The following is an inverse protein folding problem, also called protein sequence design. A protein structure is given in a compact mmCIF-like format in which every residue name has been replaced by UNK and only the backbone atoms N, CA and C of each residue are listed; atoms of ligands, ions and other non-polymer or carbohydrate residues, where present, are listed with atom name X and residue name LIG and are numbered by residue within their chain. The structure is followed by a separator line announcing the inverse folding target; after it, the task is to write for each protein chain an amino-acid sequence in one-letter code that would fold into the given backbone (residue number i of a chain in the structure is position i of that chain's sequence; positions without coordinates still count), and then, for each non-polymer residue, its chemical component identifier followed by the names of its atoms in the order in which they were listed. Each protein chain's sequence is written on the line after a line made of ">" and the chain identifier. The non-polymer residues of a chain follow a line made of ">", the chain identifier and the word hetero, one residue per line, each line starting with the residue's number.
data_IF_917251084176
#
_entry.id   IF_917251084176
#
_cell.length_a   1.000
_cell.length_b   1.000
_cell.length_c   1.000
_cell.angle_alpha   90.00
_cell.angle_beta   90.00
_cell.angle_gamma   90.00
#
_symmetry.space_group_name_H-M   'P 1'
#
loop_
_entity.id
_entity.type
_entity.pdbx_description
1 polymer ?
#
# COMPACT_ATOMS: atom_id res chain seq x y z
N UNK A 1 -22.01 -14.18 -2.00
CA UNK A 1 -21.32 -12.85 -2.31
C UNK A 1 -19.61 -13.01 -1.94
N UNK A 2 -18.99 -12.93 -2.41
CA UNK A 2 -17.19 -13.06 -2.11
C UNK A 2 -17.26 -12.44 -1.54
N UNK A 3 -16.18 -12.24 -0.26
CA UNK A 3 -15.85 -11.85 1.14
C UNK A 3 -14.62 -10.95 0.17
N UNK A 4 -14.96 -9.43 0.17
CA UNK A 4 -13.28 -8.52 0.07
C UNK A 4 -12.32 -9.00 0.35
N UNK A 5 -11.18 -9.38 -0.50
CA UNK A 5 -9.95 -9.77 -0.26
C UNK A 5 -9.20 -9.02 0.77
N UNK A 6 -9.37 -9.33 1.91
CA UNK A 6 -8.58 -9.01 3.25
C UNK A 6 -7.26 -8.67 2.81
N UNK A 7 -6.67 -9.76 1.95
CA UNK A 7 -4.90 -10.14 2.13
C UNK A 7 -4.29 -8.96 1.30
N UNK A 8 -5.11 -8.57 0.18
CA UNK A 8 -4.59 -7.69 -0.68
C UNK A 8 -4.41 -6.53 0.11
N UNK A 9 -5.26 -6.10 0.69
CA UNK A 9 -5.24 -4.54 1.18
C UNK A 9 -4.39 -4.68 2.94
N UNK A 10 -4.56 -5.60 3.31
CA UNK A 10 -3.24 -6.14 4.30
C UNK A 10 -2.14 -5.83 4.22
N UNK A 11 -1.42 -6.56 2.73
CA UNK A 11 -0.39 -6.51 2.05
C UNK A 11 0.11 -4.83 2.28
N UNK A 12 -0.38 -3.98 1.30
CA UNK A 12 -0.49 -2.93 1.11
C UNK A 12 -0.54 -2.11 1.93
N UNK A 13 -1.79 -2.01 3.56
CA UNK A 13 -1.35 -1.65 4.69
C UNK A 13 -0.04 -1.46 5.39
N UNK A 14 0.83 -2.65 5.28
CA UNK A 14 1.28 -2.70 5.94
C UNK A 14 3.20 -2.97 5.33
N UNK A 15 2.75 -2.87 3.96
CA UNK A 15 4.02 -2.40 3.11
C UNK A 15 4.33 -0.84 2.95
N UNK A 16 3.19 -0.06 2.81
CA UNK A 16 2.95 1.33 2.95
C UNK A 16 3.97 2.06 4.30
N UNK A 17 3.05 1.30 5.46
CA UNK A 17 3.92 1.89 6.38
C UNK A 17 5.18 1.52 6.74
N UNK A 18 6.03 0.11 6.56
CA UNK A 18 7.19 0.21 6.62
C UNK A 18 7.73 0.74 5.41
N UNK A 19 7.53 1.20 4.57
CA UNK A 19 8.28 1.74 3.05
C UNK A 19 8.25 3.14 3.78
N UNK A 20 7.38 3.79 4.15
CA UNK A 20 7.44 5.32 4.86
C UNK A 20 8.43 5.22 6.50
N UNK A 21 8.40 4.00 6.81
CA UNK A 21 9.11 3.89 8.22
C UNK A 21 11.16 3.95 7.96
N UNK A 22 11.04 2.80 6.89
CA UNK A 22 13.06 2.54 6.96
C UNK A 22 13.20 2.46 5.53
N UNK A 23 12.27 2.85 4.33
CA UNK A 23 12.55 2.51 3.18
C UNK A 23 12.15 1.54 2.14
N UNK A 24 12.01 1.63 0.94
CA UNK A 24 11.91 0.24 0.14
C UNK A 24 13.33 -1.03 0.65
N UNK A 25 14.23 -0.61 0.44
CA UNK A 25 15.41 -1.07 -0.12
C UNK A 25 15.54 -2.15 1.68
N UNK A 26 15.20 -1.46 2.74
CA UNK A 26 15.18 -1.68 3.44
C UNK A 26 14.69 -2.76 4.47
N UNK A 27 13.04 -2.49 3.51
CA UNK A 27 11.73 -3.62 4.06
C UNK A 27 11.81 -4.61 3.38
N UNK A 28 11.90 -6.25 3.88
CA UNK A 28 12.01 -7.67 3.72
C UNK A 28 10.88 -8.38 2.99
N UNK A 29 10.24 -8.99 2.36
CA UNK A 29 9.01 -9.46 1.40
C UNK A 29 9.06 -9.98 3.28
N UNK A 30 9.47 -11.04 3.92
CA UNK A 30 9.10 -11.59 5.07
C UNK A 30 8.49 -10.81 6.69
N UNK A 31 8.94 -9.51 6.56
CA UNK A 31 8.48 -8.24 7.13
C UNK A 31 7.35 -8.01 6.98
N UNK A 32 7.17 -7.61 5.67
CA UNK A 32 5.91 -7.23 5.37
C UNK A 32 4.52 -8.04 5.54
N UNK A 33 5.03 -9.66 4.78
CA UNK A 33 4.14 -10.72 5.28
C UNK A 33 3.91 -10.66 7.15
N UNK A 34 4.36 -10.84 7.78
CA UNK A 34 4.50 -11.10 8.97
C UNK A 34 3.69 -9.91 9.38
N UNK A 35 3.62 -8.48 9.36
CA UNK A 35 3.03 -7.36 9.93
C UNK A 35 1.85 -7.20 9.04
N UNK A 36 1.81 -7.91 7.82
CA UNK A 36 0.32 -8.17 7.31
C UNK A 36 -0.83 -9.09 7.90
N UNK A 37 0.14 -9.98 8.52
CA UNK A 37 -0.58 -11.66 8.81
C UNK A 37 -1.06 -12.79 8.13
N UNK A 38 -0.14 -12.50 6.89
CA UNK A 38 -0.59 -13.44 5.60
C UNK A 38 0.94 -14.30 5.14
N UNK A 39 0.47 -15.18 4.71
CA UNK A 39 1.11 -16.12 4.12
C UNK A 39 1.80 -15.76 2.89
N UNK A 40 3.28 -16.31 2.42
CA UNK A 40 3.45 -15.78 1.15
C UNK A 40 2.76 -15.87 -0.11
N UNK A 41 1.94 -16.98 -0.36
CA UNK A 41 1.48 -17.13 -0.78
C UNK A 41 -0.01 -16.42 -1.29
N UNK A 42 -0.36 -15.43 -0.38
CA UNK A 42 -1.62 -14.10 -0.37
C UNK A 42 -0.59 -13.14 -1.19
N UNK A 43 1.26 -12.91 -0.98
CA UNK A 43 1.67 -12.11 -1.72
C UNK A 43 1.68 -12.31 -3.17
N UNK A 44 2.23 -13.57 -3.55
CA UNK A 44 2.38 -14.10 -5.08
C UNK A 44 0.60 -14.09 -5.41
N UNK A 45 -0.29 -14.23 -5.30
CA UNK A 45 -1.41 -14.10 -5.66
C UNK A 45 -1.36 -13.25 -6.37
N UNK A 46 -1.69 -12.00 -5.93
CA UNK A 46 -1.98 -10.54 -5.55
C UNK A 46 -1.35 -9.70 -6.58
N UNK A 47 0.15 -10.16 -6.34
CA UNK A 47 1.64 -9.10 -6.57
C UNK A 47 2.29 -10.37 -7.40
N UNK A 48 2.07 -10.94 -8.59
CA UNK A 48 2.82 -12.01 -9.04
C UNK A 48 4.80 -11.98 -9.46
N UNK A 49 4.45 -10.49 -9.65
CA UNK A 49 6.20 -9.82 -9.56
C UNK A 49 6.59 -9.56 -8.21
N UNK A 50 5.88 -10.01 -7.36
CA UNK A 50 6.21 -9.94 -5.36
C UNK A 50 6.26 -8.26 -5.17
N UNK A 51 7.18 -7.99 -4.20
CA UNK A 51 8.05 -6.63 -3.54
C UNK A 51 8.02 -5.50 -4.62
N UNK A 52 8.18 -5.43 -5.98
CA UNK A 52 8.57 -4.68 -6.93
C UNK A 52 6.48 -3.59 -6.71
N UNK A 53 5.58 -5.07 -7.39
CA UNK A 53 5.06 -4.51 -7.57
C UNK A 53 3.81 -4.22 -7.14
N UNK A 54 4.14 -4.66 -5.57
CA UNK A 54 3.50 -4.30 -4.25
C UNK A 54 3.96 -2.82 -4.24
N UNK A 55 5.37 -2.36 -4.18
CA UNK A 55 5.43 -1.40 -4.04
C UNK A 55 5.08 -0.17 -4.94
N UNK A 56 5.13 -0.70 -6.55
CA UNK A 56 4.56 0.25 -7.27
C UNK A 56 2.83 0.55 -7.03
N UNK A 57 2.46 -0.23 -6.25
CA UNK A 57 0.98 -0.45 -5.75
C UNK A 57 0.59 0.48 -4.62
N UNK A 58 1.77 0.90 -3.99
CA UNK A 58 1.84 1.73 -3.18
C UNK A 58 2.14 3.07 -3.13
N UNK A 59 2.61 2.88 -4.19
CA UNK A 59 3.08 4.61 -4.74
C UNK A 59 1.85 5.02 -5.28
N UNK A 60 1.02 4.34 -6.23
CA UNK A 60 0.38 4.95 -6.73
C UNK A 60 -1.66 5.03 -6.22
N UNK A 61 -1.42 4.09 -4.73
CA UNK A 61 -2.74 4.77 -3.83
C UNK A 61 -2.15 5.84 -2.84
N UNK A 62 -0.97 5.85 -2.42
CA UNK A 62 -0.32 6.69 -1.85
C UNK A 62 -0.40 8.05 -2.07
N UNK A 63 0.03 8.05 -3.69
CA UNK A 63 -0.12 9.14 -4.60
C UNK A 63 -1.31 10.13 -4.89
N UNK A 64 -2.67 8.92 -5.24
CA UNK A 64 -3.79 9.68 -5.56
C UNK A 64 -4.33 10.21 -4.07
N UNK A 65 -3.93 9.36 -2.74
CA UNK A 65 -4.36 9.82 -1.29
C UNK A 65 -4.29 11.34 -1.10
N UNK A 66 -2.73 11.63 -1.87
CA UNK A 66 -1.89 13.34 -2.42
C UNK A 66 -2.69 13.96 -2.20
N UNK A 67 -2.66 13.56 -3.96
CA UNK A 67 -3.76 14.20 -5.20
C UNK A 67 -5.34 14.66 -4.65
N UNK A 68 -5.79 13.96 -3.92
CA UNK A 68 -7.17 13.92 -3.32
C UNK A 68 -7.07 14.94 -2.54
N UNK A 69 -6.13 14.88 -1.68
CA UNK A 69 -6.21 15.68 -0.20
C UNK A 69 -5.87 17.13 -0.54
N UNK A 70 -4.70 17.00 -1.52
CA UNK A 70 -4.34 18.86 -2.09
C UNK A 70 -5.21 19.40 -2.62
N UNK A 71 -6.48 18.43 -3.49
CA UNK A 71 -7.79 19.35 -4.05
C UNK A 71 -8.56 19.44 -3.23
N UNK A 72 -8.72 19.04 -2.38
CA UNK A 72 -9.97 18.86 -0.97
C UNK A 72 -9.41 20.47 -0.82
N UNK A 73 -7.91 20.40 -0.47
CA UNK A 73 -7.44 21.90 0.30
C UNK A 73 -7.60 22.85 -0.52
N UNK A 74 -7.20 23.18 -1.89
CA UNK A 74 -6.93 23.74 -2.95
C UNK A 74 -8.73 24.51 -3.28
N UNK A 75 -9.39 23.50 -2.70
CA UNK A 75 -11.33 23.54 -3.20
C UNK A 75 -11.27 24.94 -2.05
N UNK A 76 -11.52 24.34 -0.80
CA UNK A 76 -11.60 24.94 0.15
C UNK A 76 -11.05 26.55 0.56
N UNK A 77 -9.67 26.85 -0.04
CA UNK A 77 -8.94 27.78 0.25
C UNK A 77 -9.52 29.04 -0.75
N UNK A 78 -9.81 28.52 -1.71
CA UNK A 78 -10.59 29.41 -2.70
C UNK A 78 -12.10 29.70 -2.71
N UNK A 79 -12.70 28.98 -1.59
CA UNK A 79 -14.19 29.84 -1.24
C UNK A 79 -14.02 30.78 -0.76
N UNK A 80 -12.92 31.92 0.02
CA UNK A 80 -12.26 33.02 0.16
C UNK A 80 -12.78 33.88 -0.33
#
# INVERSE_FOLDING_TARGET
>A
MPRPDRSRAALLDSAALLFRRQGYAATGVNQILESAEVKAGSLYHHFPDGKQELAAAVVDIVGRDIERRLREFLESDLAV
#
